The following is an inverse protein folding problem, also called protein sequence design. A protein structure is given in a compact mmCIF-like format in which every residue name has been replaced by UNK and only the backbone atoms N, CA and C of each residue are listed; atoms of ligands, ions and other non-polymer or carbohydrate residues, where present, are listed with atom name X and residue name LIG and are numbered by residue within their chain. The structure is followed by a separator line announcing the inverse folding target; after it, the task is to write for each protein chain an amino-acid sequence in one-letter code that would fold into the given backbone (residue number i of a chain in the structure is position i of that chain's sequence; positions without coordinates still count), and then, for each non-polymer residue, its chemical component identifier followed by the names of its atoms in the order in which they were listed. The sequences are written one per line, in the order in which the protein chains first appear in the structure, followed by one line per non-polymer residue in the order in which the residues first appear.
data_IF_016637921607
#
_entry.id   IF_016637921607
#
_cell.length_a   1.000
_cell.length_b   1.000
_cell.length_c   1.000
_cell.angle_alpha   90.00
_cell.angle_beta   90.00
_cell.angle_gamma   90.00
#
_symmetry.space_group_name_H-M   'P 1'
#
loop_
_entity.id
_entity.type
_entity.pdbx_description
1 polymer ?
#
# COMPACT_ATOMS: atom_id res chain seq x y z
N UNK A 1 14.72 -2.66 -11.05
CA UNK A 1 14.03 -1.69 -10.17
C UNK A 1 13.43 -2.29 -9.06
N UNK A 2 13.70 -1.63 -7.79
CA UNK A 2 13.17 -2.09 -6.19
C UNK A 2 12.36 -1.65 -6.37
N UNK A 3 10.89 -2.79 -5.90
CA UNK A 3 9.18 -2.77 -6.17
C UNK A 3 9.29 -2.04 -4.37
N UNK A 4 10.16 -2.59 -3.64
CA UNK A 4 9.79 -1.72 -2.43
C UNK A 4 9.81 0.01 -2.65
N UNK A 5 10.46 -0.11 -3.31
CA UNK A 5 10.65 1.89 -3.63
C UNK A 5 9.50 1.97 -3.81
N UNK A 6 8.67 1.27 -5.36
CA UNK A 6 7.66 1.64 -5.33
C UNK A 6 6.72 1.76 -4.96
N UNK A 7 6.21 0.60 -4.25
CA UNK A 7 5.17 0.66 -2.98
C UNK A 7 5.31 1.69 -1.91
N UNK A 8 6.67 1.85 -1.24
CA UNK A 8 6.69 3.26 -0.55
C UNK A 8 6.45 4.52 -1.02
N UNK A 9 6.76 4.46 -2.38
CA UNK A 9 6.47 5.82 -3.01
C UNK A 9 4.61 5.67 -3.17
N UNK A 10 4.17 5.02 -3.31
CA UNK A 10 2.65 4.78 -3.33
C UNK A 10 2.03 4.93 -1.83
N UNK A 11 2.67 4.39 -0.85
CA UNK A 11 2.26 5.05 0.30
C UNK A 11 2.48 6.39 1.14
N UNK A 12 3.76 7.00 0.48
CA UNK A 12 3.98 8.40 0.42
C UNK A 12 2.49 9.40 -0.30
N UNK A 13 2.26 9.14 -1.61
CA UNK A 13 1.64 9.64 -2.35
C UNK A 13 -0.17 9.55 -0.82
N UNK A 14 -0.32 8.55 -0.85
CA UNK A 14 -1.52 8.17 0.11
C UNK A 14 -1.47 8.99 1.26
N UNK A 15 -0.32 9.08 2.17
CA UNK A 15 -0.48 9.90 3.40
C UNK A 15 -0.41 11.10 2.65
N UNK A 16 0.44 11.53 1.72
CA UNK A 16 0.51 12.88 1.52
C UNK A 16 -1.12 13.67 0.88
N UNK A 17 -1.82 12.57 0.39
CA UNK A 17 -3.44 12.95 0.08
C UNK A 17 -2.78 13.24 -1.78
N UNK A 18 -2.49 13.12 -2.22
CA UNK A 18 -1.88 12.92 -3.40
C UNK A 18 -2.84 12.18 -4.35
N UNK A 19 -2.90 10.73 -3.67
CA UNK A 19 -4.17 9.78 -4.11
C UNK A 19 -4.95 9.16 -3.30
N UNK A 20 -6.09 9.22 -3.58
CA UNK A 20 -7.72 9.06 -2.75
C UNK A 20 -7.08 7.40 -2.18
N UNK A 21 -6.38 6.71 -2.99
CA UNK A 21 -6.50 5.20 -2.77
C UNK A 21 -5.51 4.29 -3.94
N UNK A 22 -5.37 3.36 -3.52
CA UNK A 22 -4.51 2.50 -4.32
C UNK A 22 -5.03 1.00 -4.05
N UNK A 23 -4.88 -0.22 -4.85
CA UNK A 23 -5.01 -1.22 -4.62
C UNK A 23 -3.57 -2.39 -4.90
N UNK A 24 -3.89 -3.13 -4.26
CA UNK A 24 -2.58 -4.49 -4.10
C UNK A 24 -3.40 -5.69 -4.60
N UNK A 25 -2.63 -6.61 -5.77
CA UNK A 25 -3.07 -7.55 -5.99
C UNK A 25 -2.57 -8.85 -5.04
N UNK A 26 -3.15 -9.70 -4.98
CA UNK A 26 -2.66 -11.08 -3.98
C UNK A 26 -1.06 -11.39 -4.55
N UNK A 27 -0.71 -11.39 -5.60
CA UNK A 27 0.31 -11.49 -6.41
C UNK A 27 1.41 -10.59 -5.65
N UNK A 28 0.89 -9.50 -5.44
CA UNK A 28 1.80 -8.39 -4.88
C UNK A 28 1.58 -8.23 -3.64
N UNK A 29 1.35 -8.88 -3.11
CA UNK A 29 0.72 -8.88 -1.26
C UNK A 29 2.04 -8.84 -0.46
N UNK A 30 3.11 -10.14 -0.97
CA UNK A 30 4.03 -10.12 -0.13
C UNK A 30 5.54 -8.93 -0.66
N UNK A 31 5.34 -8.35 -1.40
CA UNK A 31 6.67 -7.45 -1.41
C UNK A 31 5.86 -6.17 -0.96
N UNK A 32 4.94 -5.98 -1.14
CA UNK A 32 3.47 -4.96 -0.64
C UNK A 32 4.05 -4.70 1.17
N UNK A 33 3.94 -6.25 1.99
CA UNK A 33 3.70 -5.86 2.91
C UNK A 33 5.50 -5.70 3.47
N UNK A 34 6.36 -5.88 2.82
CA UNK A 34 7.88 -5.70 3.55
C UNK A 34 7.92 -3.95 3.35
N UNK A 35 7.53 -3.67 1.89
CA UNK A 35 7.60 -1.86 2.20
C UNK A 35 6.66 -1.33 3.33
N UNK A 36 5.32 -1.85 3.79
CA UNK A 36 4.46 -1.45 4.57
C UNK A 36 4.91 -1.38 5.78
N UNK A 37 5.70 -2.52 6.17
CA UNK A 37 6.08 -3.07 7.29
C UNK A 37 7.26 -1.75 7.98
N UNK A 38 7.88 -1.59 7.03
CA UNK A 38 9.12 -0.57 7.28
C UNK A 38 8.73 0.75 6.83
N UNK A 39 7.67 1.03 6.70
CA UNK A 39 7.27 2.71 6.53
C UNK A 39 6.19 2.90 7.76
N UNK A 40 7.19 4.44 8.32
CA UNK A 40 7.13 4.94 9.29
C UNK A 40 5.17 5.36 9.25
N UNK A 41 4.42 5.41 8.63
CA UNK A 41 3.66 6.41 8.98
C UNK A 41 2.67 5.06 8.69
N UNK A 42 2.45 3.95 8.87
CA UNK A 42 1.79 2.83 8.70
C UNK A 42 0.35 2.48 9.26
N UNK A 43 0.90 3.06 10.61
CA UNK A 43 -0.61 3.41 11.32
C UNK A 43 -1.62 4.12 10.25
N UNK A 44 -1.49 5.12 9.80
CA UNK A 44 -2.74 5.92 9.34
C UNK A 44 -3.25 5.03 8.32
N UNK A 45 -2.52 4.36 7.91
CA UNK A 45 -3.05 3.45 6.34
C UNK A 45 -3.95 2.17 6.68
N UNK A 46 -5.02 2.37 6.30
CA UNK A 46 -6.63 1.22 6.72
C UNK A 46 -6.29 0.71 5.26
N UNK A 47 -6.46 -0.90 5.34
CA UNK A 47 -6.48 -1.97 4.42
C UNK A 47 -7.95 -2.33 4.62
N UNK A 48 -8.96 -2.64 3.44
CA UNK A 48 -9.78 -2.94 3.08
C UNK A 48 -10.06 -4.09 2.61
N UNK A 49 -10.18 -5.40 2.72
CA UNK A 49 -10.20 -6.74 1.22
C UNK A 49 -11.44 -6.27 0.89
N UNK A 50 -11.15 -6.84 -0.51
CA UNK A 50 -12.30 -7.01 -1.62
C UNK A 50 -12.43 -8.44 -1.74
N UNK A 51 -13.36 -8.98 -2.22
CA UNK A 51 -14.07 -10.07 -2.72
C UNK A 51 -13.03 -10.50 -3.21
N UNK A 52 -12.61 -10.21 -4.43
CA UNK A 52 -11.37 -11.10 -5.43
C UNK A 52 -10.27 -11.08 -4.42
N UNK A 53 -9.64 -11.01 -3.55
CA UNK A 53 -9.08 -10.98 -3.11
C UNK A 53 -7.68 -10.21 -2.83
N UNK A 54 -7.83 -9.00 -3.50
CA UNK A 54 -7.15 -7.49 -3.75
C UNK A 54 -7.39 -7.02 -2.38
N UNK A 55 -6.57 -6.16 -2.29
CA UNK A 55 -6.60 -4.92 -0.51
C UNK A 55 -6.63 -3.53 -1.10
N UNK A 56 -7.40 -2.80 -1.42
CA UNK A 56 -7.75 -0.98 -0.97
C UNK A 56 -7.09 -0.41 -0.21
N UNK A 57 -6.05 0.46 -0.06
CA UNK A 57 -5.07 0.76 1.14
C UNK A 57 -5.97 2.20 0.47
N UNK A 58 -6.59 3.08 2.01
CA UNK A 58 -6.88 4.34 1.82
C UNK A 58 -6.25 4.80 3.51
N UNK A 59 -6.85 6.17 3.43
CA UNK A 59 -6.57 6.75 4.97
C UNK A 59 -8.17 7.17 5.32
#
# INVERSE_FOLDING_TARGET
MDSQSNYTALLNQLVNEEIDQFKITPSQFQEFQIAFMNFDKRKRVIGSAEKNGEIVYHL
#
